data_IF_891855379049
#
_entry.id   IF_891855379049
#
_cell.length_a   1.000
_cell.length_b   1.000
_cell.length_c   1.000
_cell.angle_alpha   90.00
_cell.angle_beta   90.00
_cell.angle_gamma   90.00
#
_symmetry.space_group_name_H-M   'P 1'
#
loop_
_entity.id
_entity.type
_entity.pdbx_description
1 polymer ?
#
# COMPACT_ATOMS: atom_id res chain seq x y z
N UNK A 1 -10.23 22.31 -1.97
CA UNK A 1 -10.15 21.21 -0.99
C UNK A 1 -9.66 19.99 -1.59
N UNK A 2 -8.23 19.30 -1.72
CA UNK A 2 -7.84 17.98 -1.53
C UNK A 2 -7.64 17.46 -0.53
N UNK A 3 -8.26 16.54 0.05
CA UNK A 3 -7.51 15.78 0.73
C UNK A 3 -6.47 15.11 1.08
N UNK A 4 -5.44 15.61 1.85
CA UNK A 4 -3.88 14.71 2.18
C UNK A 4 -4.58 12.88 1.83
N UNK A 5 -3.40 12.43 1.54
CA UNK A 5 -2.85 11.15 1.28
C UNK A 5 -3.88 10.25 2.52
N UNK A 6 -4.07 8.83 1.50
CA UNK A 6 -4.87 7.65 2.32
C UNK A 6 -4.02 7.35 3.07
N UNK A 7 -2.84 7.48 3.81
CA UNK A 7 -2.39 6.70 4.49
C UNK A 7 -1.67 7.77 5.45
N UNK A 8 -1.67 7.59 6.78
CA UNK A 8 -1.28 8.55 7.98
C UNK A 8 -0.01 9.36 7.38
N UNK A 9 -0.24 10.51 7.58
CA UNK A 9 1.03 12.11 6.89
C UNK A 9 2.62 11.51 7.17
N UNK A 10 2.75 10.19 7.93
CA UNK A 10 4.36 10.32 8.40
C UNK A 10 4.51 8.77 7.44
N UNK A 11 4.40 8.17 6.54
CA UNK A 11 4.78 7.25 5.72
C UNK A 11 4.83 7.51 4.29
N UNK A 12 6.53 8.06 4.72
CA UNK A 12 7.42 8.02 2.88
C UNK A 12 8.11 7.13 2.80
N UNK A 13 7.09 5.87 2.55
CA UNK A 13 7.96 5.17 2.08
C UNK A 13 8.42 5.23 0.12
N UNK A 14 9.35 4.70 -0.68
CA UNK A 14 9.71 4.85 -1.16
C UNK A 14 10.16 3.47 -2.20
N UNK A 15 9.04 2.93 -2.08
CA UNK A 15 8.92 1.88 -2.58
C UNK A 15 8.10 1.64 -4.80
N UNK A 16 8.59 1.39 -5.90
CA UNK A 16 7.86 1.84 -7.19
C UNK A 16 6.89 0.56 -6.95
N UNK A 17 5.53 2.15 -6.89
CA UNK A 17 4.39 1.59 -7.13
C UNK A 17 3.93 1.90 -8.57
N UNK A 18 3.08 0.71 -8.69
CA UNK A 18 1.94 0.63 -10.52
C UNK A 18 1.35 1.82 -10.00
N UNK A 19 1.57 3.43 -11.09
CA UNK A 19 0.99 4.23 -10.72
C UNK A 19 0.10 4.98 -11.67
N UNK A 20 -1.08 5.15 -12.05
CA UNK A 20 -1.82 5.64 -12.72
C UNK A 20 -2.15 7.31 -12.29
N UNK A 21 -2.25 8.15 -13.20
CA UNK A 21 -2.72 9.50 -13.55
C UNK A 21 -3.50 9.72 -14.89
N UNK A 22 -5.17 10.70 -14.42
CA UNK A 22 -5.46 11.09 -15.10
C UNK A 22 -6.92 10.19 -15.87
N UNK A 23 -7.68 10.84 -16.57
CA UNK A 23 -8.12 11.87 -17.68
C UNK A 23 -9.11 13.07 -17.26
N UNK A 24 -9.04 14.32 -17.93
CA UNK A 24 -9.65 15.12 -18.00
C UNK A 24 -8.69 16.54 -19.05
N UNK A 25 -8.69 17.39 -20.06
CA UNK A 25 -8.59 18.13 -20.76
C UNK A 25 -7.74 19.43 -20.44
N UNK A 26 -7.63 18.99 -18.85
CA UNK A 26 -6.38 19.50 -18.88
C UNK A 26 -5.84 18.78 -16.81
N UNK A 27 -6.55 17.82 -16.83
CA UNK A 27 -6.19 16.83 -15.83
C UNK A 27 -6.81 17.60 -14.40
N UNK A 28 -7.71 16.79 -14.14
CA UNK A 28 -9.21 17.43 -12.97
C UNK A 28 -8.28 16.82 -11.44
N UNK A 29 -6.73 16.54 -11.05
CA UNK A 29 -6.30 16.27 -10.27
C UNK A 29 -5.62 17.24 -9.99
N UNK A 30 -5.68 18.19 -8.41
CA UNK A 30 -4.70 19.10 -8.12
C UNK A 30 -3.31 18.45 -7.35
N UNK A 31 -1.95 18.72 -7.99
CA UNK A 31 -0.95 17.73 -7.41
C UNK A 31 -0.46 18.42 -6.03
N UNK A 32 -0.09 17.43 -5.21
CA UNK A 32 0.74 17.86 -4.14
C UNK A 32 2.28 17.52 -4.46
N UNK A 33 2.70 16.33 -5.18
CA UNK A 33 3.84 15.36 -5.55
C UNK A 33 3.65 14.78 -6.62
N UNK A 34 4.51 15.44 -7.43
CA UNK A 34 4.64 14.90 -9.25
C UNK A 34 5.15 13.00 -9.00
N UNK A 35 5.77 13.27 -8.01
CA UNK A 35 6.93 11.69 -7.43
C UNK A 35 5.82 11.08 -6.82
N UNK A 36 4.90 11.14 -5.50
CA UNK A 36 4.03 10.65 -5.11
C UNK A 36 2.67 9.97 -5.53
N UNK A 37 2.00 11.36 -6.27
CA UNK A 37 0.67 11.48 -5.81
C UNK A 37 -0.25 10.49 -7.17
N UNK A 38 -0.57 9.50 -7.10
CA UNK A 38 -2.10 8.36 -8.00
C UNK A 38 -3.11 8.63 -6.60
N UNK A 39 -4.05 8.34 -8.29
CA UNK A 39 -5.55 8.08 -7.80
C UNK A 39 -5.74 6.55 -7.54
N UNK A 40 -6.75 6.57 -6.67
CA UNK A 40 -7.08 5.33 -6.22
C UNK A 40 -8.60 4.97 -5.55
N UNK A 41 -9.23 3.25 -5.73
CA UNK A 41 -10.88 3.48 -5.26
C UNK A 41 -10.67 3.31 -3.90
N UNK A 42 -11.93 4.11 -3.21
CA UNK A 42 -12.97 3.83 -2.20
C UNK A 42 -13.71 2.49 -2.15
N UNK A 43 -13.55 1.76 -1.67
CA UNK A 43 -14.61 1.03 -1.44
C UNK A 43 -14.51 -0.06 -0.56
N UNK A 44 -16.37 -0.88 0.07
CA UNK A 44 -16.18 -1.12 1.25
C UNK A 44 -15.67 -2.61 1.15
N UNK A 45 -15.40 -3.35 0.14
CA UNK A 45 -15.31 -4.38 -0.10
C UNK A 45 -13.86 -4.60 -1.03
N UNK A 46 -12.90 -5.79 -1.54
CA UNK A 46 -11.87 -5.62 -1.98
C UNK A 46 -12.30 -5.81 -3.58
N UNK A 47 -13.43 -6.75 -3.73
CA UNK A 47 -13.79 -6.89 -5.15
C UNK A 47 -14.53 -5.84 -5.68
N UNK A 48 -14.98 -4.64 -4.87
CA UNK A 48 -15.17 -3.38 -5.55
C UNK A 48 -14.56 -2.71 -5.93
N UNK A 49 -12.84 -2.63 -5.21
CA UNK A 49 -12.01 -1.79 -5.01
C UNK A 49 -11.93 -2.39 -6.80
N UNK A 50 -11.48 -3.42 -6.60
CA UNK A 50 -10.92 -4.23 -7.78
C UNK A 50 -11.40 -3.49 -9.04
N UNK A 51 -13.37 -3.88 -8.80
CA UNK A 51 -13.90 -3.26 -9.87
C UNK A 51 -13.81 -1.58 -10.55
N UNK A 52 -13.67 -0.87 -9.35
CA UNK A 52 -13.18 0.08 -9.72
C UNK A 52 -11.78 0.48 -10.28
N UNK A 53 -11.24 -0.17 -9.89
CA UNK A 53 -9.01 -0.11 -10.26
C UNK A 53 -9.42 0.08 -11.74
N UNK A 54 -10.29 -1.44 -12.28
CA UNK A 54 -10.14 -2.18 -13.23
C UNK A 54 -10.85 -0.98 -14.71
N UNK A 55 -12.01 0.37 -14.09
CA UNK A 55 -12.43 1.28 -14.86
C UNK A 55 -11.19 2.51 -14.87
N UNK A 56 -10.48 2.31 -13.90
CA UNK A 56 -9.25 3.25 -14.20
C UNK A 56 -8.10 3.10 -14.20
N UNK A 57 -7.39 1.71 -14.41
CA UNK A 57 -5.65 1.32 -14.96
C UNK A 57 -5.46 1.28 -16.40
N UNK A 58 -4.52 1.26 -16.62
CA UNK A 58 -3.34 1.59 -18.27
C UNK A 58 -3.02 2.61 -18.73
N UNK A 59 -2.81 3.05 -19.98
CA UNK A 59 -1.96 4.31 -20.31
C UNK A 59 -2.86 5.29 -21.25
N UNK A 60 -2.11 6.69 -20.61
CA UNK A 60 -2.72 7.60 -21.00
C UNK A 60 -1.52 8.72 -21.50
N UNK A 61 -1.61 8.83 -22.74
CA UNK A 61 -0.89 9.30 -23.45
C UNK A 61 -0.49 11.45 -23.00
N UNK A 62 -1.22 11.79 -22.20
CA UNK A 62 -1.09 12.82 -21.60
C UNK A 62 -0.42 12.69 -20.20
N UNK A 63 -0.21 11.62 -19.68
CA UNK A 63 0.56 11.34 -18.45
C UNK A 63 1.70 10.80 -19.17
N UNK A 64 3.08 10.70 -19.14
CA UNK A 64 4.60 10.21 -19.64
C UNK A 64 4.83 9.45 -18.37
N UNK A 65 4.33 8.57 -17.40
CA UNK A 65 4.24 8.37 -16.09
C UNK A 65 3.31 6.91 -16.54
N UNK A 66 2.57 6.76 -16.92
CA UNK A 66 1.33 6.05 -17.34
C UNK A 66 1.86 5.05 -18.55
N UNK A 67 2.61 5.73 -19.19
CA UNK A 67 3.71 4.97 -20.20
C UNK A 67 4.11 3.56 -20.04
N UNK A 68 4.90 3.75 -18.80
CA UNK A 68 5.42 2.87 -18.32
C UNK A 68 5.00 1.73 -17.54
N UNK A 69 3.27 1.71 -16.99
CA UNK A 69 2.79 0.82 -16.99
C UNK A 69 2.57 -0.81 -17.59
N UNK A 70 2.84 -1.78 -17.20
CA UNK A 70 2.34 -3.24 -17.23
C UNK A 70 1.51 -3.43 -16.81
N UNK A 71 0.03 -4.11 -17.46
CA UNK A 71 -0.96 -4.12 -16.48
C UNK A 71 -1.78 -4.86 -17.34
N UNK A 72 -2.78 -6.29 -16.62
CA UNK A 72 -2.75 -7.43 -17.27
C UNK A 72 -3.81 -7.21 -18.60
N UNK A 73 -3.58 -7.75 -19.37
CA UNK A 73 -4.79 -7.81 -20.54
C UNK A 73 -6.08 -7.84 -20.12
N UNK A 74 -6.57 -8.67 -19.55
CA UNK A 74 -7.74 -9.10 -19.05
C UNK A 74 -8.03 -8.56 -17.53
N UNK A 75 -7.79 -7.19 -17.05
CA UNK A 75 -7.95 -6.49 -16.08
C UNK A 75 -7.65 -7.30 -14.71
N UNK A 76 -7.70 -6.72 -13.56
CA UNK A 76 -7.02 -6.91 -12.12
C UNK A 76 -8.35 -7.95 -11.46
N UNK A 77 -9.40 -7.95 -12.10
CA UNK A 77 -10.36 -8.41 -11.47
C UNK A 77 -10.51 -10.05 -11.77
N UNK A 78 -9.45 -10.32 -12.83
CA UNK A 78 -8.88 -11.78 -12.65
C UNK A 78 -8.74 -12.61 -11.72
N UNK A 79 -7.62 -11.70 -10.98
CA UNK A 79 -6.86 -12.15 -9.69
C UNK A 79 -8.11 -12.15 -8.30
N UNK A 80 -9.29 -11.54 -8.51
CA UNK A 80 -9.80 -12.28 -7.45
C UNK A 80 -10.08 -13.18 -6.78
N UNK A 81 -9.51 -13.62 -5.78
CA UNK A 81 -9.47 -15.13 -5.24
C UNK A 81 -9.93 -15.47 -3.55
N UNK A 82 -10.97 -15.98 -3.24
CA UNK A 82 -10.98 -16.91 -1.87
C UNK A 82 -10.13 -16.53 -1.39
N UNK A 83 -9.91 -17.07 0.62
CA UNK A 83 -8.46 -17.25 0.86
C UNK A 83 -8.40 -18.35 0.42
N UNK A 84 -8.70 -19.34 -0.28
CA UNK A 84 -7.95 -20.56 -0.62
C UNK A 84 -6.62 -20.39 -1.40
N UNK A 85 -6.43 -18.74 -1.60
CA UNK A 85 -4.98 -18.71 -2.84
C UNK A 85 -3.68 -18.28 -1.78
N UNK A 86 -4.09 -17.91 -0.46
CA UNK A 86 -3.36 -17.79 0.51
C UNK A 86 -2.55 -19.44 0.83
N UNK A 87 -3.04 -20.77 0.46
CA UNK A 87 -2.24 -21.76 0.88
C UNK A 87 -0.92 -21.29 0.06
N UNK A 88 0.04 -21.44 0.77
CA UNK A 88 1.61 -21.77 0.19
C UNK A 88 2.06 -20.19 -0.13
N UNK A 89 1.52 -19.21 0.18
CA UNK A 89 1.76 -17.56 0.43
C UNK A 89 2.59 -17.50 1.25
N UNK A 90 3.72 -16.69 1.18
CA UNK A 90 4.70 -16.69 1.83
C UNK A 90 4.68 -14.71 2.41
N UNK A 91 4.82 -14.20 3.24
CA UNK A 91 5.11 -12.91 3.96
C UNK A 91 5.67 -12.84 4.84
N UNK A 92 6.42 -11.76 4.78
CA UNK A 92 7.36 -10.96 5.79
C UNK A 92 6.48 -10.34 7.26
N UNK A 93 6.91 -10.36 8.57
CA UNK A 93 6.96 -9.61 9.21
C UNK A 93 7.80 -8.73 9.48
N UNK A 94 8.13 -7.67 8.98
CA UNK A 94 9.37 -6.21 9.52
C UNK A 94 8.67 -5.87 11.16
N UNK A 95 9.46 -6.79 12.25
CA UNK A 95 9.14 -6.59 13.37
C UNK A 95 9.92 -5.03 13.97
N UNK A 96 10.93 -5.14 13.46
CA UNK A 96 12.09 -4.23 13.96
C UNK A 96 11.42 -2.73 13.23
N UNK A 97 11.05 -3.03 12.32
CA UNK A 97 11.09 -1.94 11.26
C UNK A 97 9.61 -0.74 11.45
N UNK A 98 8.64 -1.69 12.20
CA UNK A 98 7.54 -1.18 11.98
C UNK A 98 6.64 -1.62 13.27
N UNK A 99 6.45 -2.71 13.60
CA UNK A 99 5.38 -3.06 14.28
C UNK A 99 5.88 -3.05 15.86
N UNK A 100 7.06 -3.18 16.09
CA UNK A 100 7.86 -2.85 17.86
C UNK A 100 7.36 -0.96 18.28
N UNK A 101 7.00 -0.52 16.96
CA UNK A 101 6.56 0.50 17.37
C UNK A 101 4.92 1.20 17.77
N UNK A 102 4.56 0.32 17.35
CA UNK A 102 2.83 0.10 17.58
C UNK A 102 1.84 -0.26 19.06
N UNK A 103 0.98 0.49 19.03
CA UNK A 103 0.61 0.11 20.11
C UNK A 103 0.01 -1.71 20.72
N UNK A 104 0.26 -1.49 21.88
CA UNK A 104 -0.03 -2.78 21.98
C UNK A 104 -1.65 -3.40 21.63
N UNK A 105 -2.63 -2.57 21.67
CA UNK A 105 -3.87 -2.82 20.88
C UNK A 105 -3.20 -3.35 19.45
N UNK A 106 -3.10 -2.30 18.42
CA UNK A 106 -2.32 -2.72 17.49
C UNK A 106 -1.74 -3.96 17.09
N UNK A 107 -0.90 -4.41 17.67
CA UNK A 107 0.01 -5.27 18.18
C UNK A 107 -0.59 -6.70 18.13
N UNK A 108 -1.96 -6.41 19.62
CA UNK A 108 -2.84 -7.52 19.38
C UNK A 108 -3.61 -7.97 18.24
N UNK A 109 -4.40 -7.05 17.56
CA UNK A 109 -4.74 -6.85 16.47
C UNK A 109 -4.34 -7.38 14.83
N UNK A 110 -2.92 -6.73 15.17
CA UNK A 110 -1.86 -7.28 14.18
C UNK A 110 -1.91 -8.80 13.99
N UNK A 111 -1.66 -9.27 15.37
CA UNK A 111 -1.27 -10.60 15.66
C UNK A 111 -2.82 -11.82 15.67
N UNK A 112 -3.86 -11.49 15.58
CA UNK A 112 -5.34 -11.73 15.10
C UNK A 112 -5.26 -12.40 13.55
N UNK A 113 -5.24 -10.85 12.73
CA UNK A 113 -4.82 -11.11 11.41
C UNK A 113 -3.88 -12.24 10.99
N UNK A 114 -2.70 -12.01 11.57
CA UNK A 114 -1.73 -12.98 11.52
C UNK A 114 -1.86 -14.41 11.48
N UNK A 115 -2.67 -14.38 12.84
CA UNK A 115 -3.42 -15.96 12.41
C UNK A 115 -4.00 -16.66 11.95
N UNK A 116 -4.84 -15.47 11.39
CA UNK A 116 -5.65 -16.00 10.32
C UNK A 116 -5.59 -16.13 9.06
N UNK A 117 -4.52 -15.68 8.59
CA UNK A 117 -3.88 -16.33 7.81
C UNK A 117 -3.24 -17.06 7.65
N UNK A 118 -2.61 -17.44 8.50
CA UNK A 118 -1.42 -18.47 8.79
C UNK A 118 -2.91 -19.90 8.54
N UNK A 119 -3.57 -19.61 9.59
CA UNK A 119 -4.97 -20.55 9.79
C UNK A 119 -5.39 -21.32 7.93
N UNK A 120 -5.38 -19.79 6.95
CA UNK A 120 -6.00 -20.10 5.42
C UNK A 120 -4.93 -21.08 5.10
N UNK A 121 -3.26 -21.15 5.35
CA UNK A 121 -2.63 -22.00 4.71
C UNK A 121 -1.63 -21.33 4.67
N UNK A 122 -0.90 -20.04 4.53
CA UNK A 122 0.11 -19.08 4.43
C UNK A 122 1.46 -19.56 5.48
N UNK A 123 2.70 -19.06 5.16
CA UNK A 123 3.64 -18.59 6.19
C UNK A 123 3.90 -17.35 6.34
N UNK A 124 4.07 -17.09 7.40
CA UNK A 124 4.40 -15.41 7.94
C UNK A 124 6.03 -15.96 8.73
N UNK A 125 7.04 -15.01 8.14
CA UNK A 125 8.61 -15.40 8.37
C UNK A 125 8.19 -14.56 9.11
N UNK A 126 9.10 -13.85 10.23
CA UNK A 126 9.89 -12.83 10.88
C UNK A 126 11.18 -12.10 10.86
N UNK A 127 12.15 -11.61 10.76
CA UNK A 127 13.30 -10.82 10.85
C UNK A 127 13.35 -10.59 9.37
N UNK A 128 12.11 -10.62 8.32
CA UNK A 128 12.22 -9.45 6.88
C UNK A 128 12.47 -7.86 7.08
N UNK A 129 13.11 -7.63 7.65
CA UNK A 129 12.96 -6.01 7.94
C UNK A 129 13.81 -5.62 6.85
N UNK A 130 13.53 -4.73 6.55
CA UNK A 130 13.56 -3.71 5.76
C UNK A 130 15.41 -2.99 6.00
N UNK A 131 15.71 -3.37 4.41
CA UNK A 131 17.40 -2.84 4.70
C UNK A 131 17.48 -1.26 4.98
N UNK A 132 18.59 -1.14 5.97
CA UNK A 132 18.86 0.43 6.58
C UNK A 132 17.54 0.87 7.12
N UNK A 133 16.56 0.00 7.94
CA UNK A 133 14.90 0.79 8.91
C UNK A 133 15.90 1.39 9.63
N UNK A 134 17.23 1.60 10.32
CA UNK A 134 17.09 2.36 11.25
C UNK A 134 17.26 3.71 10.96
N UNK A 135 17.51 4.25 9.36
CA UNK A 135 18.14 5.49 9.48
C UNK A 135 16.77 6.11 8.30
N UNK A 136 15.64 5.05 7.48
CA UNK A 136 14.53 5.47 7.25
C UNK A 136 13.15 5.19 8.00
N UNK A 137 13.25 4.73 8.68
CA UNK A 137 11.84 4.55 9.53
C UNK A 137 12.31 5.36 10.68
N UNK A 138 11.25 6.66 10.55
CA UNK A 138 11.11 8.10 11.48
C UNK A 138 11.38 7.45 13.22
N UNK A 139 12.44 7.83 14.06
CA UNK A 139 12.95 7.54 15.29
C UNK A 139 11.24 7.64 16.22
N UNK A 140 10.66 6.98 17.17
CA UNK A 140 9.47 6.97 17.76
C UNK A 140 9.52 8.69 18.63
N UNK A 141 9.31 9.76 18.36
CA UNK A 141 9.39 11.00 18.59
C UNK A 141 9.26 10.80 20.19
N UNK A 142 10.86 10.73 21.00
CA UNK A 142 10.75 11.09 22.14
C UNK A 142 10.60 12.44 21.72
N UNK A 143 10.07 13.18 22.74
CA UNK A 143 10.07 14.24 23.49
C UNK A 143 11.24 14.27 23.93
N UNK A 144 12.37 14.90 23.10
CA UNK A 144 13.30 15.84 23.68
C UNK A 144 12.99 16.81 24.20
N UNK A 145 12.91 17.00 24.96
CA UNK A 145 12.76 18.07 25.65
C UNK A 145 13.85 19.02 25.87
N UNK A 146 13.71 20.47 25.15
CA UNK A 146 14.89 21.29 25.26
C UNK A 146 15.41 21.46 26.32
N UNK A 147 16.73 20.90 26.87
CA UNK A 147 17.28 21.55 28.11
C UNK A 147 18.28 22.53 27.44
#
# INVERSE_FOLDING_TARGET
MAYKSWHSPHNTDSLPKQKRRHVGPKGNVIPESHNQDSVGCLARTVRDATYCLDGIYGQDPRDNYTLAQNAPADGFAQYLATKKALKGAVFGLPWLSFWQYASANQQQQLLEVVNLIKSAGATIINGTELPNYATIVSPPLLFRGYE
#
